data_IF_275752336702
#
_entry.id   IF_275752336702
#
_cell.length_a   1.000
_cell.length_b   1.000
_cell.length_c   1.000
_cell.angle_alpha   90.00
_cell.angle_beta   90.00
_cell.angle_gamma   90.00
#
_symmetry.space_group_name_H-M   'P 1'
#
loop_
_entity.id
_entity.type
_entity.pdbx_description
1 polymer ?
#
# COMPACT_ATOMS: atom_id res chain seq x y z
N UNK A 1 7.45 -12.75 -5.97
CA UNK A 1 8.10 -11.74 -6.73
C UNK A 1 6.93 -10.84 -7.44
N UNK A 2 7.32 -9.75 -6.78
CA UNK A 2 6.51 -8.30 -7.08
C UNK A 2 6.64 -8.73 -8.77
N UNK A 3 5.46 -8.67 -9.08
CA UNK A 3 5.11 -7.60 -10.74
C UNK A 3 4.71 -6.54 -10.43
N UNK A 4 5.58 -5.34 -10.24
CA UNK A 4 5.02 -3.73 -10.13
C UNK A 4 6.09 -3.59 -11.44
N UNK A 5 4.94 -2.79 -12.15
CA UNK A 5 4.85 -2.50 -13.57
C UNK A 5 5.32 -0.67 -13.56
N UNK A 6 6.13 -0.16 -14.49
CA UNK A 6 6.98 0.53 -14.59
C UNK A 6 5.61 1.80 -14.95
N UNK A 7 4.89 1.65 -15.70
CA UNK A 7 4.07 2.21 -15.97
C UNK A 7 2.83 2.64 -15.40
N UNK A 8 2.38 1.99 -14.20
CA UNK A 8 1.48 2.02 -13.34
C UNK A 8 2.43 2.99 -11.62
N UNK A 9 3.73 2.60 -12.15
CA UNK A 9 4.39 3.52 -10.99
C UNK A 9 4.30 5.08 -11.54
N UNK A 10 4.65 5.09 -12.83
CA UNK A 10 4.91 6.52 -13.32
C UNK A 10 3.30 7.30 -13.10
N UNK A 11 2.70 6.77 -13.45
CA UNK A 11 1.53 6.82 -13.19
C UNK A 11 0.90 7.37 -12.09
N UNK A 12 0.93 6.97 -11.25
CA UNK A 12 1.38 6.83 -9.50
C UNK A 12 2.23 8.65 -9.27
N UNK A 13 3.47 8.46 -9.65
CA UNK A 13 4.51 9.45 -9.72
C UNK A 13 3.65 10.61 -10.52
N UNK A 14 2.96 10.82 -11.46
CA UNK A 14 2.92 11.92 -12.65
C UNK A 14 3.69 12.45 -13.26
N UNK A 15 4.56 10.78 -13.48
CA UNK A 15 5.69 11.37 -14.74
C UNK A 15 5.26 11.07 -16.31
N UNK A 16 5.78 12.08 -16.66
CA UNK A 16 5.35 11.58 -18.48
C UNK A 16 6.41 11.54 -19.11
N UNK A 17 6.64 10.80 -20.35
CA UNK A 17 7.86 10.60 -20.31
C UNK A 17 8.58 9.17 -20.21
N UNK A 18 9.63 8.40 -20.79
CA UNK A 18 10.52 7.34 -20.25
C UNK A 18 11.85 7.56 -20.49
N UNK A 19 12.22 9.03 -19.76
CA UNK A 19 13.55 9.15 -19.62
C UNK A 19 14.26 9.07 -18.60
N UNK A 20 13.76 8.54 -17.43
CA UNK A 20 13.76 8.19 -15.82
C UNK A 20 13.79 6.92 -15.75
N UNK A 21 12.99 5.83 -16.60
CA UNK A 21 12.93 4.18 -16.58
C UNK A 21 13.80 3.83 -15.95
N UNK A 22 15.23 3.79 -16.62
CA UNK A 22 16.06 3.31 -15.31
C UNK A 22 16.61 3.60 -14.17
N UNK A 23 15.85 4.67 -13.81
CA UNK A 23 16.25 5.57 -12.45
C UNK A 23 15.24 4.99 -11.43
N UNK A 24 13.73 4.90 -12.16
CA UNK A 24 12.78 4.26 -11.37
C UNK A 24 13.12 2.82 -11.24
N UNK A 25 13.84 2.05 -11.77
CA UNK A 25 13.72 0.51 -11.67
C UNK A 25 14.79 0.62 -10.54
N UNK A 26 15.84 1.68 -10.83
CA UNK A 26 17.09 1.35 -9.73
C UNK A 26 16.33 1.52 -8.25
N UNK A 27 15.21 2.76 -8.10
CA UNK A 27 14.39 3.22 -6.97
C UNK A 27 13.47 2.04 -6.72
N UNK A 28 12.99 0.86 -7.58
CA UNK A 28 11.95 0.06 -7.19
C UNK A 28 12.86 -1.30 -6.21
N UNK A 29 14.16 -1.22 -6.94
CA UNK A 29 15.01 -2.55 -6.54
C UNK A 29 15.51 -2.07 -4.80
N UNK A 30 15.66 -0.68 -4.74
CA UNK A 30 16.44 -0.10 -3.52
C UNK A 30 15.14 -0.11 -1.93
N UNK A 31 13.92 -0.29 -2.62
CA UNK A 31 12.70 0.10 -2.00
C UNK A 31 12.58 -1.36 -1.61
N UNK A 32 12.66 -2.11 -2.07
CA UNK A 32 12.24 -3.67 -1.55
C UNK A 32 13.54 -4.29 -0.99
N UNK A 33 14.60 -3.64 -1.74
CA UNK A 33 15.66 -3.95 -0.37
C UNK A 33 15.46 -3.17 0.93
N UNK A 34 15.12 -1.95 1.40
CA UNK A 34 14.92 -1.29 2.27
C UNK A 34 13.57 -2.21 3.27
N UNK A 35 12.41 -2.10 2.24
CA UNK A 35 11.39 -3.52 3.18
C UNK A 35 11.83 -4.43 3.55
N UNK A 36 12.90 -5.13 2.95
CA UNK A 36 12.75 -6.21 3.49
C UNK A 36 13.95 -6.14 4.83
N UNK A 37 15.24 -5.45 4.68
CA UNK A 37 15.98 -4.56 6.15
C UNK A 37 15.12 -4.32 7.52
N UNK A 38 13.41 -3.88 6.49
CA UNK A 38 12.76 -3.63 7.91
C UNK A 38 12.08 -4.78 8.73
N UNK A 39 12.30 -5.71 7.79
CA UNK A 39 11.23 -7.28 8.51
C UNK A 39 10.31 -7.40 7.50
N UNK A 40 9.94 -7.06 6.41
CA UNK A 40 8.56 -7.46 5.58
C UNK A 40 9.15 -7.82 4.35
N UNK A 41 8.88 -9.33 4.69
CA UNK A 41 9.24 -10.78 3.16
C UNK A 41 8.79 -9.73 1.76
N UNK A 42 9.53 -10.10 0.87
CA UNK A 42 8.64 -9.98 -0.23
C UNK A 42 7.47 -10.65 -0.49
N UNK A 43 5.91 -10.07 -0.97
CA UNK A 43 4.66 -10.10 -1.51
C UNK A 43 4.18 -9.56 -2.29
N UNK A 44 3.13 -10.61 -2.94
CA UNK A 44 2.24 -9.96 -3.92
C UNK A 44 1.11 -9.07 -3.78
N UNK A 45 1.27 -9.06 -2.39
CA UNK A 45 -0.17 -8.29 -1.30
C UNK A 45 -0.13 -6.47 -2.12
N UNK A 46 -1.22 -6.16 -2.82
CA UNK A 46 -2.03 -4.62 -2.86
C UNK A 46 -0.64 -4.06 -1.94
N UNK A 47 -0.37 -3.95 -0.30
CA UNK A 47 -0.28 -3.73 0.42
C UNK A 47 1.51 -3.09 0.67
N UNK A 48 1.90 -4.60 0.06
CA UNK A 48 2.96 -4.46 -0.43
C UNK A 48 4.28 -3.54 -1.76
N UNK A 49 3.34 -3.76 -2.29
CA UNK A 49 3.19 -2.74 -4.03
C UNK A 49 3.18 -1.47 -3.56
N UNK A 50 2.05 -1.15 -2.70
CA UNK A 50 1.41 0.53 -2.35
C UNK A 50 2.96 0.63 -1.44
N UNK A 51 3.34 -0.04 -0.50
CA UNK A 51 4.49 0.15 0.22
C UNK A 51 5.84 0.77 -0.68
N UNK A 52 6.15 0.07 -1.50
CA UNK A 52 7.47 0.07 -2.53
C UNK A 52 6.97 1.40 -3.46
N UNK A 53 5.79 1.51 -3.89
CA UNK A 53 5.54 2.86 -4.78
C UNK A 53 5.97 4.21 -3.63
N UNK A 54 5.40 4.16 -2.59
CA UNK A 54 5.74 5.40 -2.11
C UNK A 54 6.93 5.31 -1.39
N UNK A 55 7.88 4.22 -1.51
CA UNK A 55 8.87 4.60 -0.88
C UNK A 55 10.26 5.22 -2.17
N UNK A 56 9.14 4.47 -3.29
CA UNK A 56 10.36 5.17 -4.79
C UNK A 56 9.67 6.65 -4.54
N UNK A 57 8.33 6.80 -4.39
CA UNK A 57 8.09 8.60 -4.50
C UNK A 57 8.81 9.23 -3.22
N UNK A 58 9.24 8.79 -2.23
CA UNK A 58 9.70 10.09 -1.44
C UNK A 58 11.54 9.94 -1.82
N UNK A 59 12.04 8.73 -2.47
CA UNK A 59 13.16 9.50 -3.06
C UNK A 59 13.38 9.92 -4.68
N UNK A 60 12.53 9.57 -5.28
CA UNK A 60 12.05 10.48 -5.96
C UNK A 60 11.80 12.07 -6.23
N UNK A 61 11.25 11.76 -5.30
CA UNK A 61 10.94 13.80 -5.34
C UNK A 61 11.00 13.95 -3.55
N UNK A 62 12.41 14.39 -3.60
CA UNK A 62 13.10 15.45 -2.47
C UNK A 62 12.50 16.27 -1.31
N UNK A 63 11.22 16.44 -2.40
CA UNK A 63 10.65 17.56 -1.47
C UNK A 63 9.40 16.62 -0.85
N UNK A 64 10.05 15.75 0.01
CA UNK A 64 9.44 14.13 0.62
C UNK A 64 8.18 14.69 1.48
N UNK A 65 7.13 14.84 1.44
CA UNK A 65 5.76 14.80 2.27
C UNK A 65 5.54 14.14 3.63
N UNK A 66 6.05 14.73 4.59
CA UNK A 66 6.10 14.26 5.93
C UNK A 66 4.72 13.28 5.80
N UNK A 67 3.44 13.70 5.36
CA UNK A 67 2.16 12.94 5.05
C UNK A 67 2.58 11.45 4.70
N UNK A 68 3.38 11.76 3.32
CA UNK A 68 3.80 10.23 2.72
C UNK A 68 4.88 9.29 3.56
N UNK A 69 5.87 9.78 4.64
CA UNK A 69 6.64 9.22 5.56
C UNK A 69 6.24 8.31 6.63
N UNK A 70 5.05 9.15 7.15
CA UNK A 70 3.87 8.32 8.11
C UNK A 70 3.00 7.20 7.48
N UNK A 71 2.65 7.51 6.38
CA UNK A 71 1.77 6.38 5.82
C UNK A 71 2.54 5.32 5.21
N UNK A 72 3.84 5.30 4.79
CA UNK A 72 4.79 4.14 4.82
C UNK A 72 5.59 3.72 6.32
N UNK A 73 5.48 4.31 7.17
CA UNK A 73 5.67 3.72 8.83
C UNK A 73 4.76 2.83 9.02
N UNK A 74 3.12 3.66 8.90
CA UNK A 74 2.05 2.99 9.25
C UNK A 74 2.35 1.52 8.55
N UNK A 75 1.81 1.28 7.31
CA UNK A 75 2.02 0.12 6.23
C UNK A 75 2.95 -1.00 6.91
N UNK A 76 3.96 -0.11 6.53
CA UNK A 76 5.52 -1.32 7.62
C UNK A 76 5.11 -2.38 8.47
N UNK A 77 4.55 -1.27 9.50
CA UNK A 77 4.21 -1.93 10.70
C UNK A 77 3.08 -2.96 10.42
N UNK A 78 2.15 -2.99 9.93
CA UNK A 78 0.69 -3.38 9.35
C UNK A 78 1.16 -4.51 8.23
N UNK A 79 2.67 -4.50 7.73
CA UNK A 79 2.80 -5.78 7.24
C UNK A 79 3.62 -6.71 7.87
N UNK A 80 4.33 -6.17 8.98
CA UNK A 80 4.93 -6.75 9.93
C UNK A 80 4.38 -7.84 11.25
N UNK A 81 3.07 -7.34 11.49
CA UNK A 81 2.57 -7.41 12.50
C UNK A 81 1.44 -8.53 12.16
N UNK A 82 1.41 -9.09 10.27
CA UNK A 82 0.53 -9.79 9.82
C UNK A 82 -1.00 -9.26 9.47
N UNK A 83 -1.39 -9.41 8.84
CA UNK A 83 -3.04 -8.70 8.68
C UNK A 83 -3.51 -9.27 9.84
N UNK A 84 -4.08 -7.75 10.80
CA UNK A 84 -5.23 -8.21 11.74
C UNK A 84 -6.20 -9.30 11.15
N UNK A 85 -6.26 -10.66 11.57
CA UNK A 85 -7.77 -11.23 11.15
C UNK A 85 -8.96 -10.66 11.51
N UNK A 86 -9.43 -9.78 10.51
CA UNK A 86 -10.72 -8.97 10.44
C UNK A 86 -11.56 -10.58 10.88
N UNK A 87 -11.49 -11.01 12.24
CA UNK A 87 -13.10 -11.39 12.94
C UNK A 87 -14.16 -10.33 12.95
N UNK A 88 -15.01 -11.17 12.33
CA UNK A 88 -16.39 -10.54 13.07
C UNK A 88 -16.74 -9.35 12.02
N UNK A 89 -18.04 -9.11 11.35
CA UNK A 89 -18.97 -9.96 11.46
C UNK A 89 -20.17 -9.39 10.61
N UNK A 90 -20.37 -9.62 8.97
CA UNK A 90 -21.89 -9.88 8.84
C UNK A 90 -22.59 -9.69 10.16
N UNK A 91 -23.25 -8.37 10.16
CA UNK A 91 -24.26 -8.45 10.53
C UNK A 91 -26.00 -8.34 9.45
N UNK A 92 -25.94 -9.61 8.86
CA UNK A 92 -26.94 -9.83 7.89
C UNK A 92 -28.28 -10.45 8.84
N UNK A 93 -28.92 -9.55 9.25
CA UNK A 93 -30.23 -9.21 10.12
C UNK A 93 -30.45 -8.55 11.27
N UNK A 94 -30.64 -7.57 11.54
CA UNK A 94 -31.47 -6.81 12.38
C UNK A 94 -32.67 -6.26 11.88
N UNK A 95 -33.65 -7.47 12.44
CA UNK A 95 -35.38 -7.63 12.66
C UNK A 95 -36.01 -6.85 12.00
N UNK A 96 -36.82 -7.93 11.19
CA UNK A 96 -38.30 -7.70 10.96
C UNK A 96 -38.90 -7.21 12.07
N UNK A 97 -39.54 -5.49 11.72
CA UNK A 97 -40.43 -4.82 12.99
C UNK A 97 -41.64 -5.79 12.32
N UNK A 98 -42.03 -6.92 13.38
CA UNK A 98 -43.35 -7.05 13.47
C UNK A 98 -44.06 -6.47 14.61
N UNK A 99 -44.37 -5.51 14.34
CA UNK A 99 -44.94 -4.67 15.66
C UNK A 99 -46.52 -4.47 15.20
N UNK A 100 -47.29 -5.30 15.22
CA UNK A 100 -48.20 -6.15 15.45
C UNK A 100 -49.49 -5.03 16.07
N UNK A 101 -50.09 -5.25 15.59
CA UNK A 101 -51.71 -4.72 16.56
C UNK A 101 -51.89 -2.75 17.44
N UNK A 102 -52.75 -2.14 16.84
CA UNK A 102 -53.58 -1.42 17.26
C UNK A 102 -54.46 -0.58 16.22
N UNK A 103 -55.55 -0.76 16.06
CA UNK A 103 -57.00 -0.46 15.99
C UNK A 103 -57.40 -1.30 15.02
#
# INVERSE_FOLDING_TARGET
MLSLDLDELKTYLRVDGSENDGFLALLVHSAKEYLKDAGVPESSSARYKLAVMIQVALNYDRDGNAALEKALESLINQLRVGEPKHGGSEPENLLEGTCGDGI
#
